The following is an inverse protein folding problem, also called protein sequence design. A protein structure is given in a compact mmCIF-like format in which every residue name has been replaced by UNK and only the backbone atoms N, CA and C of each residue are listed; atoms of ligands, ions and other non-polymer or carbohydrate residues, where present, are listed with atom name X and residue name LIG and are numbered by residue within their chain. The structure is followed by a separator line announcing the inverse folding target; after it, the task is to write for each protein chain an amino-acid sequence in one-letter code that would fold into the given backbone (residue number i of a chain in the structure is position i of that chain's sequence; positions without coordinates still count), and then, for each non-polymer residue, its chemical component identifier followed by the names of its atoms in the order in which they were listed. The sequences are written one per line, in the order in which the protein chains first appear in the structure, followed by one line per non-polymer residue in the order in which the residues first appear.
data_IF_273773937840
#
_entry.id   IF_273773937840
#
_cell.length_a   1.000
_cell.length_b   1.000
_cell.length_c   1.000
_cell.angle_alpha   90.00
_cell.angle_beta   90.00
_cell.angle_gamma   90.00
#
_symmetry.space_group_name_H-M   'P 1'
#
loop_
_entity.id
_entity.type
_entity.pdbx_description
1 polymer ?
#
# COMPACT_ATOMS: atom_id res chain seq x y z
N UNK A 1 17.63 24.58 14.64
CA UNK A 1 18.17 23.19 14.46
C UNK A 1 18.71 22.98 13.19
N UNK A 2 19.97 22.89 12.80
CA UNK A 2 20.13 22.65 12.23
C UNK A 2 19.85 21.01 11.33
N UNK A 3 19.33 20.57 10.28
CA UNK A 3 19.26 19.54 10.20
C UNK A 3 20.17 19.33 9.40
N UNK A 4 21.10 17.83 10.00
CA UNK A 4 22.08 17.52 9.48
C UNK A 4 21.84 17.12 8.22
N UNK A 5 22.96 16.71 7.13
CA UNK A 5 22.79 17.16 5.49
C UNK A 5 22.23 15.57 5.58
N UNK A 6 22.61 14.39 6.07
CA UNK A 6 21.44 13.11 5.91
C UNK A 6 20.18 13.23 6.23
N UNK A 7 19.77 13.93 7.59
CA UNK A 7 18.75 14.21 7.53
C UNK A 7 17.47 15.13 6.32
N UNK A 8 18.36 16.24 5.93
CA UNK A 8 18.09 17.22 5.41
C UNK A 8 17.48 15.89 3.99
N UNK A 9 18.37 15.01 3.26
CA UNK A 9 17.93 14.29 2.27
C UNK A 9 16.94 13.15 2.01
N UNK A 10 17.05 12.75 3.72
CA UNK A 10 16.02 11.79 3.90
C UNK A 10 14.71 12.17 3.73
N UNK A 11 14.56 13.97 4.44
CA UNK A 11 13.38 14.30 4.48
C UNK A 11 12.98 15.04 3.01
N UNK A 12 14.00 14.98 2.33
CA UNK A 12 13.46 15.31 0.35
C UNK A 12 13.03 14.25 0.11
N UNK A 13 13.66 13.06 -0.01
CA UNK A 13 13.54 11.47 -0.66
C UNK A 13 12.20 11.34 0.23
N UNK A 14 11.59 11.36 1.11
CA UNK A 14 10.31 11.10 1.31
C UNK A 14 9.53 12.15 1.07
N UNK A 15 9.55 13.28 0.85
CA UNK A 15 8.63 14.54 0.31
C UNK A 15 8.50 14.07 -1.20
N UNK A 16 9.59 13.53 -2.46
CA UNK A 16 9.42 13.29 -3.52
C UNK A 16 8.12 11.90 -3.17
N UNK A 17 8.68 10.55 -2.42
CA UNK A 17 8.05 9.43 -2.22
C UNK A 17 6.25 9.90 -1.91
N UNK A 18 6.06 11.23 -0.74
CA UNK A 18 4.92 11.05 -1.01
C UNK A 18 3.71 11.84 -1.93
N UNK A 19 4.86 12.91 -2.68
CA UNK A 19 3.97 13.22 -3.91
C UNK A 19 3.80 12.56 -4.94
N UNK A 20 4.67 11.68 -5.17
CA UNK A 20 4.63 10.38 -6.09
C UNK A 20 3.57 9.49 -6.08
N UNK A 21 3.51 8.91 -4.19
CA UNK A 21 2.43 8.32 -4.31
C UNK A 21 0.98 8.56 -4.34
N UNK A 22 0.73 10.39 -4.09
CA UNK A 22 -0.41 10.44 -3.76
C UNK A 22 -0.75 11.14 -5.36
N UNK A 23 0.16 11.10 -6.08
CA UNK A 23 -0.25 11.96 -7.77
C UNK A 23 -1.01 10.61 -7.91
N UNK A 24 0.10 9.08 -8.03
CA UNK A 24 -0.12 8.02 -8.94
C UNK A 24 -1.42 7.36 -8.51
N UNK A 25 -1.22 7.37 -6.88
CA UNK A 25 -2.23 6.77 -6.45
C UNK A 25 -3.95 7.33 -6.47
N UNK A 26 -4.15 8.65 -6.44
CA UNK A 26 -5.15 9.53 -7.49
C UNK A 26 -5.69 9.25 -8.64
N UNK A 27 -4.50 8.79 -9.41
CA UNK A 27 -5.11 8.54 -10.80
C UNK A 27 -5.30 7.09 -11.36
N UNK A 28 -5.49 6.57 -10.11
CA UNK A 28 -5.66 4.89 -10.03
C UNK A 28 -6.54 4.87 -9.69
N UNK A 29 -7.37 6.03 -8.87
CA UNK A 29 -8.88 6.19 -8.20
C UNK A 29 -10.11 6.77 -9.61
N UNK A 30 -8.96 8.00 -9.98
CA UNK A 30 -9.47 8.50 -11.18
C UNK A 30 -9.91 7.79 -12.42
N UNK A 31 -8.93 7.18 -12.74
CA UNK A 31 -9.30 5.69 -14.34
C UNK A 31 -10.50 4.98 -13.79
N UNK A 32 -10.49 4.15 -12.44
CA UNK A 32 -11.22 3.78 -12.19
C UNK A 32 -12.76 4.29 -11.99
N UNK A 33 -12.79 5.46 -11.42
CA UNK A 33 -14.42 6.53 -11.20
C UNK A 33 -14.20 6.89 -12.74
N UNK A 34 -13.46 7.31 -13.85
CA UNK A 34 -13.90 7.71 -15.06
C UNK A 34 -13.92 6.47 -16.56
N UNK A 35 -13.90 5.94 -15.97
CA UNK A 35 -13.94 4.64 -17.11
C UNK A 35 -14.98 3.36 -16.48
N UNK A 36 -16.38 3.14 -17.27
CA UNK A 36 -17.32 1.96 -16.81
C UNK A 36 -16.47 0.56 -16.88
N UNK A 37 -15.39 0.68 -17.86
CA UNK A 37 -14.70 -0.67 -18.08
C UNK A 37 -13.75 -0.90 -17.22
N UNK A 38 -13.62 -0.46 -16.51
CA UNK A 38 -12.55 -0.65 -15.02
C UNK A 38 -13.34 -0.33 -14.14
N UNK A 39 -14.83 -0.40 -13.89
CA UNK A 39 -15.63 -0.73 -12.82
C UNK A 39 -15.79 -2.15 -12.65
N UNK A 40 -15.04 -2.60 -12.21
CA UNK A 40 -14.52 -4.26 -12.03
C UNK A 40 -14.60 -4.39 -10.20
N UNK A 41 -14.93 -5.73 -10.15
CA UNK A 41 -14.54 -5.77 -8.82
C UNK A 41 -13.37 -5.97 -8.22
N UNK A 42 -12.50 -6.50 -9.04
CA UNK A 42 -11.02 -6.27 -8.90
C UNK A 42 -10.16 -5.02 -8.63
N UNK A 43 -10.87 -4.05 -9.38
CA UNK A 43 -10.89 -2.83 -9.34
C UNK A 43 -10.92 -1.96 -8.36
N UNK A 44 -12.29 -2.71 -7.86
CA UNK A 44 -12.62 -1.60 -6.53
C UNK A 44 -11.67 -1.84 -5.55
N UNK A 45 -10.90 -3.60 -5.18
CA UNK A 45 -9.73 -3.74 -4.32
C UNK A 45 -8.63 -2.98 -4.68
N UNK A 46 -7.80 -2.68 -5.66
CA UNK A 46 -6.88 -1.88 -6.41
C UNK A 46 -6.95 -0.80 -5.80
N UNK A 47 -8.54 0.10 -5.82
CA UNK A 47 -9.21 1.47 -5.25
C UNK A 47 -8.82 1.45 -3.61
N UNK A 48 -9.07 0.19 -2.82
CA UNK A 48 -8.75 0.33 -1.66
C UNK A 48 -7.51 0.48 -1.55
N UNK A 49 -6.77 -0.18 -1.89
CA UNK A 49 -4.78 0.05 -2.12
C UNK A 49 -4.73 1.23 -2.53
N UNK A 50 -5.49 1.87 -3.15
CA UNK A 50 -4.85 3.23 -3.82
C UNK A 50 -5.18 4.25 -2.57
N UNK A 51 -6.43 3.99 -2.23
CA UNK A 51 -6.55 4.90 -0.97
C UNK A 51 -5.42 4.77 0.54
N UNK A 52 -5.27 3.57 0.38
CA UNK A 52 -4.41 3.10 1.52
C UNK A 52 -3.11 4.04 0.97
N UNK A 53 -2.47 3.98 -0.03
CA UNK A 53 -1.46 5.06 -0.39
C UNK A 53 -1.42 5.79 -0.79
N UNK A 54 -2.46 6.35 -0.96
CA UNK A 54 -3.16 8.32 -0.61
C UNK A 54 -2.60 8.80 0.36
N UNK A 55 -3.55 8.07 1.35
CA UNK A 55 -3.38 7.88 2.90
C UNK A 55 -1.62 7.69 3.51
N UNK A 56 -1.15 7.11 2.51
CA UNK A 56 0.28 6.74 3.14
C UNK A 56 1.17 8.18 2.91
N UNK A 57 0.85 8.50 1.40
CA UNK A 57 1.36 10.13 1.28
C UNK A 57 1.21 11.34 1.76
N UNK A 58 -0.19 11.41 2.31
CA UNK A 58 -0.73 12.66 2.81
C UNK A 58 -0.57 12.71 3.99
N UNK A 59 -0.39 11.18 4.98
CA UNK A 59 0.03 10.97 6.71
C UNK A 59 0.71 10.35 7.13
N UNK A 60 1.18 9.22 6.55
CA UNK A 60 1.81 8.42 7.00
C UNK A 60 3.57 8.95 7.09
N UNK A 61 3.67 9.08 5.65
CA UNK A 61 5.02 9.84 5.65
C UNK A 61 5.55 11.26 6.15
N UNK A 62 4.20 12.25 5.99
CA UNK A 62 4.47 13.47 6.84
C UNK A 62 5.05 13.33 8.55
N UNK A 63 3.84 11.87 9.08
CA UNK A 63 4.29 11.55 10.48
C UNK A 63 5.16 10.73 10.64
N UNK A 64 5.77 9.94 9.75
CA UNK A 64 7.09 9.53 10.28
C UNK A 64 8.34 10.51 10.17
N UNK A 65 8.29 11.51 8.75
CA UNK A 65 9.25 12.42 8.96
C UNK A 65 9.29 13.20 10.68
N UNK A 66 7.92 13.23 11.05
CA UNK A 66 8.20 14.30 12.47
C UNK A 66 8.18 13.50 13.34
N UNK A 67 7.92 12.13 13.54
CA UNK A 67 8.44 11.35 14.66
C UNK A 67 10.18 10.56 14.09
N UNK A 68 10.54 10.78 13.05
CA UNK A 68 12.05 10.29 12.75
C UNK A 68 13.11 11.58 13.50
N UNK A 69 12.31 12.96 13.68
CA UNK A 69 13.01 14.26 13.78
C UNK A 69 12.54 14.40 15.25
N UNK A 70 11.78 14.16 15.88
CA UNK A 70 11.47 13.17 17.41
C UNK A 70 10.84 14.98 17.82
N UNK A 71 10.01 15.19 17.37
CA UNK A 71 9.18 16.49 17.71
C UNK A 71 8.89 15.73 19.59
N UNK A 72 8.60 17.20 19.96
CA UNK A 72 7.93 17.09 21.44
C UNK A 72 6.57 17.14 21.30
N UNK A 73 5.63 15.82 22.07
CA UNK A 73 3.91 16.04 22.03
C UNK A 73 3.71 15.12 23.06
N UNK A 74 1.93 15.02 23.20
CA UNK A 74 1.63 13.40 24.47
C UNK A 74 1.84 12.66 24.08
N UNK A 75 2.22 11.47 24.78
CA UNK A 75 2.65 10.18 24.45
C UNK A 75 1.67 9.37 23.74
N UNK A 76 0.17 10.40 23.96
CA UNK A 76 -1.25 9.21 23.47
C UNK A 76 -1.39 9.67 22.10
N UNK A 77 -0.58 10.97 21.80
CA UNK A 77 -0.97 11.73 20.02
C UNK A 77 0.19 11.13 19.69
N UNK A 78 1.28 10.60 19.94
CA UNK A 78 2.77 10.02 19.32
C UNK A 78 2.19 8.54 19.10
N UNK A 79 1.80 7.88 20.00
CA UNK A 79 1.00 6.65 19.85
C UNK A 79 0.25 6.36 18.60
N UNK A 80 -0.56 7.48 18.33
CA UNK A 80 -1.78 7.50 17.68
C UNK A 80 -1.14 7.84 16.09
N UNK A 81 -0.16 8.66 15.98
CA UNK A 81 0.53 8.76 14.81
C UNK A 81 1.61 7.60 13.86
N UNK A 82 1.90 6.96 15.48
CA UNK A 82 2.70 5.76 14.89
C UNK A 82 1.91 4.11 14.38
N UNK A 83 0.61 4.29 15.47
CA UNK A 83 -0.27 3.48 14.73
C UNK A 83 -0.83 3.48 13.68
N UNK A 84 -1.18 4.75 13.29
CA UNK A 84 -1.86 4.96 11.93
C UNK A 84 -1.14 4.69 10.83
N UNK A 85 0.21 4.65 11.18
CA UNK A 85 0.65 4.28 9.68
C UNK A 85 0.64 2.36 10.04
N UNK A 86 0.67 2.05 11.03
CA UNK A 86 0.59 0.55 10.91
C UNK A 86 -1.03 0.26 10.44
N UNK A 87 -1.90 0.96 10.76
CA UNK A 87 -3.40 1.06 10.02
C UNK A 87 -3.00 0.96 8.52
N UNK A 88 -2.42 1.70 8.18
CA UNK A 88 -2.28 1.82 6.79
C UNK A 88 -1.93 0.81 5.70
N UNK A 89 -0.77 0.04 6.45
CA UNK A 89 0.33 -0.85 5.95
C UNK A 89 -0.36 -1.90 5.85
N UNK A 90 -2.16 -2.28 7.32
CA UNK A 90 -2.43 -3.51 7.47
C UNK A 90 -3.77 -3.55 6.44
N UNK A 91 -4.26 -2.26 5.82
CA UNK A 91 -5.02 -2.12 5.09
C UNK A 91 -4.84 -2.20 3.39
N UNK A 92 -3.08 -1.94 3.38
CA UNK A 92 -2.63 -2.14 1.95
C UNK A 92 -2.85 -4.21 1.76
N UNK A 93 -2.12 -4.52 3.14
CA UNK A 93 -2.21 -6.03 3.01
C UNK A 93 -3.45 -6.75 2.77
N UNK A 94 -4.46 -6.40 3.35
CA UNK A 94 -5.62 -7.06 3.17
C UNK A 94 -6.27 -6.76 1.61
N UNK A 95 -6.29 -5.65 1.33
CA UNK A 95 -6.29 -5.00 -0.15
C UNK A 95 -5.29 -6.04 -1.56
N UNK A 96 -4.39 -6.36 -0.84
CA UNK A 96 -3.64 -7.28 -1.86
C UNK A 96 -3.85 -8.79 -1.44
N UNK A 97 -4.49 -9.21 -0.33
CA UNK A 97 -4.64 -10.51 0.10
C UNK A 97 -6.28 -10.53 -0.95
N UNK A 98 -7.17 -9.80 -0.80
CA UNK A 98 -8.66 -10.27 -1.19
C UNK A 98 -8.31 -9.73 -2.96
N UNK A 99 -7.34 -9.09 -3.81
CA UNK A 99 -6.93 -9.14 -4.60
C UNK A 99 -6.48 -10.44 -5.37
N UNK A 100 -5.49 -11.24 -4.30
CA UNK A 100 -5.17 -12.79 -4.69
C UNK A 100 -6.13 -13.38 -4.70
N UNK A 101 -7.43 -13.23 -3.75
CA UNK A 101 -8.33 -14.22 -3.91
C UNK A 101 -9.13 -14.48 -4.82
N UNK A 102 -9.56 -12.91 -5.32
CA UNK A 102 -10.37 -12.70 -5.92
C UNK A 102 -9.80 -13.30 -7.46
N UNK A 103 -8.33 -13.10 -8.28
CA UNK A 103 -7.60 -13.45 -9.10
C UNK A 103 -7.57 -15.00 -9.06
N UNK A 104 -7.55 -15.53 -8.40
CA UNK A 104 -7.80 -16.68 -7.87
C UNK A 104 -9.62 -17.39 -8.30
N UNK A 105 -10.00 -16.79 -7.79
CA UNK A 105 -11.82 -17.03 -7.79
C UNK A 105 -11.58 -17.15 -9.04
N UNK A 106 -11.68 -15.57 -10.05
CA UNK A 106 -11.35 -15.85 -11.78
C UNK A 106 -10.99 -16.72 -12.45
N UNK A 107 -9.86 -17.26 -12.44
CA UNK A 107 -9.35 -18.71 -12.85
C UNK A 107 -10.08 -19.58 -12.60
N UNK A 108 -10.00 -20.19 -11.26
CA UNK A 108 -10.63 -21.37 -10.17
C UNK A 108 -11.77 -21.18 -10.70
N UNK A 109 -12.65 -20.95 -11.25
CA UNK A 109 -14.39 -21.21 -11.33
C UNK A 109 -15.00 -19.86 -12.18
N UNK A 110 -14.56 -19.97 -13.68
CA UNK A 110 -14.80 -18.65 -14.05
C UNK A 110 -16.84 -18.21 -14.50
N UNK A 111 -16.89 -19.79 -14.17
CA UNK A 111 -18.34 -20.02 -15.16
C UNK A 111 -18.88 -19.06 -14.05
N UNK A 112 -18.50 -19.51 -12.51
CA UNK A 112 -19.29 -18.77 -10.99
C UNK A 112 -19.07 -17.27 -10.38
N UNK A 113 -17.74 -16.56 -11.63
CA UNK A 113 -17.35 -16.11 -11.17
C UNK A 113 -17.90 -14.92 -11.05
N UNK A 114 -18.62 -14.59 -11.80
CA UNK A 114 -19.76 -13.52 -11.78
C UNK A 114 -20.95 -13.47 -11.11
N UNK A 115 -21.22 -14.71 -10.80
CA UNK A 115 -22.25 -14.61 -9.46
C UNK A 115 -21.93 -14.65 -7.99
N UNK A 116 -20.33 -14.98 -8.23
CA UNK A 116 -19.76 -15.23 -6.46
C UNK A 116 -19.19 -13.82 -6.04
N UNK A 117 -18.32 -13.09 -7.22
CA UNK A 117 -17.57 -11.83 -6.86
C UNK A 117 -18.44 -10.48 -7.67
N UNK A 118 -19.28 -9.65 -6.62
CA UNK A 118 -19.82 -8.85 -7.38
C UNK A 118 -19.32 -7.15 -6.70
N UNK A 119 -19.73 -5.78 -7.31
CA UNK A 119 -19.06 -4.91 -7.11
C UNK A 119 -19.52 -4.58 -5.30
N UNK A 120 -20.87 -4.79 -5.34
CA UNK A 120 -21.38 -4.58 -3.93
C UNK A 120 -20.93 -5.61 -2.71
N UNK A 121 -20.42 -6.77 -3.15
CA UNK A 121 -19.88 -7.44 -2.37
C UNK A 121 -18.70 -7.16 -2.21
N UNK A 122 -17.61 -6.71 -3.00
CA UNK A 122 -16.84 -6.23 -2.70
C UNK A 122 -16.18 -5.22 -2.11
N UNK A 123 -17.28 -4.01 -2.39
CA UNK A 123 -17.80 -2.61 -1.45
C UNK A 123 -17.97 -3.35 0.00
N UNK A 124 -18.52 -4.26 0.09
CA UNK A 124 -18.76 -4.54 1.60
C UNK A 124 -17.09 -5.37 2.21
N UNK A 125 -16.84 -6.36 1.36
CA UNK A 125 -15.42 -6.12 1.98
C UNK A 125 -14.30 -5.34 2.54
N UNK A 126 -14.43 -4.74 1.49
CA UNK A 126 -13.49 -3.68 1.17
C UNK A 126 -13.76 -2.77 3.49
N UNK A 127 -14.74 -2.56 3.17
CA UNK A 127 -15.01 -1.58 4.34
C UNK A 127 -14.70 -2.50 5.85
N UNK A 128 -14.85 -3.98 5.70
CA UNK A 128 -15.00 -4.85 6.69
C UNK A 128 -13.35 -5.27 6.95
N UNK A 129 -12.54 -4.75 5.97
CA UNK A 129 -11.13 -4.98 5.89
C UNK A 129 -10.79 -3.81 6.38
N UNK A 130 -11.19 -2.37 6.09
CA UNK A 130 -10.76 -1.53 6.81
C UNK A 130 -11.22 -1.38 8.19
N UNK A 131 -12.29 -1.88 8.64
CA UNK A 131 -12.51 -2.05 10.30
C UNK A 131 -11.28 -2.93 10.68
N UNK A 132 -10.90 -3.83 10.20
CA UNK A 132 -10.00 -5.24 10.64
C UNK A 132 -8.54 -4.32 10.65
N UNK A 133 -8.41 -3.29 9.96
CA UNK A 133 -7.20 -2.93 9.65
C UNK A 133 -6.96 -1.30 10.98
N UNK A 134 -8.25 -0.77 10.88
CA UNK A 134 -8.20 -0.01 12.31
C UNK A 134 -7.66 -1.00 13.41
N UNK A 135 -8.80 -2.00 13.78
CA UNK A 135 -8.61 -2.85 14.74
C UNK A 135 -7.38 -3.15 15.01
N UNK A 136 -6.62 -3.96 14.58
CA UNK A 136 -5.16 -4.35 14.24
C UNK A 136 -4.02 -3.55 14.30
N UNK A 137 -4.02 -2.36 13.94
CA UNK A 137 -3.25 -1.06 13.56
C UNK A 137 -3.51 -0.42 14.94
N UNK A 138 -4.27 -0.19 15.46
CA UNK A 138 -4.70 0.37 16.98
C UNK A 138 -4.64 -0.68 17.90
N UNK A 139 -4.29 -1.29 18.08
CA UNK A 139 -4.37 -3.02 19.38
C UNK A 139 -2.96 -1.94 19.79
N UNK A 140 -1.48 -1.51 19.97
CA UNK A 140 -0.87 -0.99 20.82
C UNK A 140 -1.85 0.22 22.11
N UNK A 141 -3.22 0.87 21.39
CA UNK A 141 -4.02 1.31 22.86
C UNK A 141 -4.65 0.66 23.75
N UNK A 142 -4.10 -0.56 23.52
CA UNK A 142 -5.55 -1.36 24.49
C UNK A 142 -4.02 -1.80 26.12
N UNK A 143 -3.24 -1.06 25.54
CA UNK A 143 -2.01 -1.46 26.64
C UNK A 143 -0.62 -2.42 26.22
N UNK A 144 -1.04 -2.64 25.41
CA UNK A 144 1.25 -2.75 24.97
C UNK A 144 1.61 -1.68 23.95
N UNK A 145 1.63 -1.04 24.81
CA UNK A 145 2.50 0.03 24.50
C UNK A 145 3.90 0.14 25.36
N UNK A 146 4.52 1.66 25.17
CA UNK A 146 5.77 1.85 26.28
C UNK A 146 5.67 2.86 27.04
N UNK A 147 3.99 3.37 27.47
CA UNK A 147 3.97 4.07 28.17
C UNK A 147 4.85 4.66 29.44
N UNK A 148 5.19 4.05 30.20
CA UNK A 148 5.85 3.59 31.93
C UNK A 148 6.84 4.03 31.36
N UNK A 149 7.89 3.89 30.30
CA UNK A 149 8.98 3.91 30.35
C UNK A 149 9.18 5.35 29.29
N UNK A 150 8.18 6.19 28.89
CA UNK A 150 8.73 6.80 27.87
C UNK A 150 8.04 8.16 28.88
N UNK A 151 7.56 8.10 30.09
CA UNK A 151 7.02 9.13 31.06
C UNK A 151 7.54 8.66 32.00
N UNK A 152 8.60 7.81 32.54
CA UNK A 152 9.47 7.91 33.44
C UNK A 152 10.10 9.13 34.03
N UNK A 153 10.65 9.87 33.09
CA UNK A 153 11.27 11.27 33.62
C UNK A 153 10.38 12.42 33.74
N UNK A 154 8.93 11.99 33.67
CA UNK A 154 7.93 13.24 33.61
C UNK A 154 7.84 13.25 35.56
N UNK A 155 7.78 14.69 35.97
CA UNK A 155 7.52 14.83 37.06
C UNK A 155 6.00 15.11 37.68
N UNK A 156 4.95 14.50 38.06
CA UNK A 156 3.82 14.37 38.83
C UNK A 156 3.51 15.62 39.58
N UNK A 157 3.26 16.44 39.12
CA UNK A 157 2.89 17.36 39.91
C UNK A 157 2.59 17.50 40.90
N UNK A 158 3.45 17.46 42.10
CA UNK A 158 3.09 17.52 43.33
C UNK A 158 2.09 17.99 44.06
N UNK A 159 0.92 17.67 44.62
CA UNK A 159 -0.18 18.32 45.58
C UNK A 159 -0.32 19.72 45.32
N UNK A 160 -1.58 19.66 44.58
CA UNK A 160 -2.38 20.98 45.04
C UNK A 160 -2.68 22.03 44.16
N UNK A 161 -2.17 22.00 42.66
CA UNK A 161 -2.20 23.24 41.69
C UNK A 161 -2.93 22.19 40.40
N UNK A 162 -4.18 22.06 40.07
CA UNK A 162 -4.90 21.64 38.92
C UNK A 162 -4.28 21.86 37.68
N UNK A 163 -2.85 22.02 37.22
CA UNK A 163 -2.35 21.85 35.76
C UNK A 163 -2.13 20.49 34.98
N UNK A 164 -3.26 19.93 34.64
CA UNK A 164 -3.11 19.04 33.63
C UNK A 164 -1.03 18.63 33.55
N UNK A 165 -1.04 17.45 34.46
CA UNK A 165 0.68 17.14 33.39
C UNK A 165 0.14 16.97 32.27
N UNK A 166 1.12 17.97 31.56
CA UNK A 166 1.68 17.74 30.38
C UNK A 166 2.99 17.52 30.27
N UNK A 167 3.07 16.32 30.21
CA UNK A 167 4.44 15.70 30.22
C UNK A 167 4.77 15.51 28.41
N UNK A 168 4.98 16.33 27.60
CA UNK A 168 5.90 16.31 26.34
C UNK A 168 7.00 15.27 26.22
N UNK A 169 6.47 14.09 25.41
CA UNK A 169 7.41 13.18 25.19
C UNK A 169 8.45 13.26 24.16
N UNK A 170 9.54 13.05 23.82
CA UNK A 170 10.02 12.73 22.52
C UNK A 170 9.57 11.86 22.05
N UNK A 171 8.75 12.67 20.79
CA UNK A 171 8.20 11.03 19.50
C UNK A 171 9.23 10.45 18.98
N UNK A 172 9.26 9.42 19.63
CA UNK A 172 10.19 8.54 18.32
C UNK A 172 9.20 7.00 18.47
N UNK A 173 9.07 6.13 17.40
CA UNK A 173 8.62 5.14 16.99
C UNK A 173 9.21 3.97 18.17
N UNK A 174 9.79 3.95 18.43
CA UNK A 174 10.72 3.12 19.70
C UNK A 174 10.10 3.66 20.67
N UNK A 175 10.03 4.51 21.21
CA UNK A 175 9.87 5.04 22.27
C UNK A 175 8.31 4.39 23.04
N UNK A 176 7.52 4.86 21.47
CA UNK A 176 5.71 4.43 22.31
C UNK A 176 5.13 3.07 21.65
N UNK A 177 5.82 2.56 20.55
CA UNK A 177 5.46 0.78 20.14
C UNK A 177 6.72 0.06 20.60
N UNK A 178 6.51 -1.01 21.52
CA UNK A 178 7.88 -1.82 22.29
C UNK A 178 8.26 -2.63 20.78
N UNK A 179 9.39 -2.83 20.97
CA UNK A 179 9.90 -4.29 19.21
C UNK A 179 9.10 -5.33 19.78
N UNK A 180 9.20 -6.02 21.04
CA UNK A 180 7.97 -7.03 21.07
C UNK A 180 6.98 -7.32 20.29
N UNK A 181 6.09 -5.99 20.31
CA UNK A 181 4.94 -6.01 19.31
C UNK A 181 5.29 -6.23 17.96
N UNK A 182 5.97 -4.96 17.82
CA UNK A 182 6.61 -5.38 16.34
C UNK A 182 6.93 -6.27 15.99
N UNK A 183 7.56 -7.13 16.55
CA UNK A 183 7.89 -8.28 15.84
C UNK A 183 7.02 -9.32 15.77
N UNK A 184 6.82 -9.96 17.51
CA UNK A 184 5.97 -10.83 17.24
C UNK A 184 3.78 -10.61 17.02
N UNK A 185 3.42 -9.50 17.64
CA UNK A 185 2.38 -9.26 17.03
C UNK A 185 2.16 -8.55 15.33
N UNK A 186 2.88 -8.12 15.04
CA UNK A 186 2.96 -7.12 13.81
C UNK A 186 3.70 -7.73 12.88
N UNK A 187 5.06 -8.32 12.53
CA UNK A 187 5.56 -9.30 11.44
C UNK A 187 4.93 -10.49 12.07
N UNK A 188 5.22 -11.34 12.56
CA UNK A 188 4.91 -12.96 12.64
C UNK A 188 3.69 -12.64 13.13
N UNK A 189 2.41 -12.26 13.33
CA UNK A 189 0.87 -12.26 13.43
C UNK A 189 0.22 -12.04 12.29
N UNK A 190 0.81 -10.84 11.87
CA UNK A 190 0.15 -9.45 11.35
C UNK A 190 0.44 -9.58 9.44
N UNK A 191 1.82 -9.74 9.81
CA UNK A 191 2.25 -9.00 7.91
C UNK A 191 2.69 -10.36 7.36
N UNK A 192 2.90 -11.71 7.88
CA UNK A 192 3.63 -12.81 7.36
C UNK A 192 2.95 -14.06 6.66
N UNK A 193 1.86 -14.30 7.75
CA UNK A 193 1.08 -14.85 7.72
C UNK A 193 0.21 -14.91 6.08
N UNK A 194 -0.07 -13.50 6.24
CA UNK A 194 -1.22 -13.20 4.82
C UNK A 194 -0.17 -13.01 3.68
N UNK A 195 1.04 -12.77 3.74
CA UNK A 195 2.29 -12.67 2.73
C UNK A 195 2.31 -14.33 2.39
N UNK A 196 2.62 -15.31 2.98
CA UNK A 196 2.24 -16.69 2.86
C UNK A 196 1.20 -17.38 2.16
N UNK A 197 0.26 -16.91 2.50
CA UNK A 197 -1.23 -17.38 1.79
C UNK A 197 -1.40 -16.59 0.51
N UNK A 198 -0.85 -15.37 0.14
CA UNK A 198 -1.11 -14.63 -1.30
C UNK A 198 0.09 -15.40 -2.02
N UNK A 199 1.38 -16.24 -1.22
CA UNK A 199 2.05 -16.92 -2.20
C UNK A 199 1.62 -18.10 -2.39
N UNK A 200 0.83 -18.58 -1.20
CA UNK A 200 0.53 -20.32 -1.93
C UNK A 200 -0.85 -19.99 -2.94
N UNK A 201 -1.41 -19.22 -2.67
CA UNK A 201 -2.67 -18.81 -3.76
C UNK A 201 -2.26 -18.39 -5.05
N UNK A 202 -0.97 -17.56 -4.98
CA UNK A 202 -0.62 -17.14 -6.74
C UNK A 202 0.04 -18.57 -7.01
N UNK A 203 1.27 -19.29 -6.45
CA UNK A 203 1.19 -20.41 -6.76
C UNK A 203 0.12 -21.45 -7.20
N UNK A 204 -0.89 -21.80 -6.70
CA UNK A 204 -2.16 -21.95 -7.47
C UNK A 204 -2.69 -21.49 -8.26
N UNK A 205 -3.02 -20.52 -8.30
CA UNK A 205 -2.91 -19.44 -9.32
C UNK A 205 -2.30 -20.08 -10.89
N UNK A 206 -0.99 -19.92 -11.02
CA UNK A 206 -0.25 -20.62 -12.18
C UNK A 206 -0.03 -22.01 -12.36
N UNK A 207 -0.56 -22.95 -11.32
CA UNK A 207 -0.46 -24.15 -11.51
C UNK A 207 -2.15 -24.46 -12.20
N UNK A 208 -3.14 -24.03 -11.50
CA UNK A 208 -4.74 -23.67 -11.89
C UNK A 208 -3.86 -23.59 -13.59
N UNK A 209 -3.63 -22.50 -13.74
CA UNK A 209 -3.72 -22.11 -15.63
C UNK A 209 -3.02 -22.64 -16.31
N UNK A 210 -1.84 -23.24 -16.26
CA UNK A 210 -0.89 -24.15 -16.61
C UNK A 210 -2.00 -25.47 -16.99
N UNK A 211 -2.40 -25.92 -15.75
CA UNK A 211 -3.64 -26.89 -16.45
C UNK A 211 -4.50 -26.79 -17.36
N UNK A 212 -5.09 -25.45 -16.98
CA UNK A 212 -6.43 -25.18 -17.79
C UNK A 212 -5.51 -24.87 -19.77
N UNK A 213 -4.47 -24.22 -19.93
CA UNK A 213 -3.75 -24.09 -20.68
C UNK A 213 -3.38 -25.41 -21.71
N UNK A 214 -2.99 -26.41 -21.00
CA UNK A 214 -2.90 -27.56 -21.58
C UNK A 214 -4.36 -28.14 -22.07
N UNK A 215 -5.65 -28.24 -21.32
CA UNK A 215 -7.13 -28.55 -21.75
C UNK A 215 -7.64 -28.13 -23.11
N UNK A 216 -6.83 -26.75 -23.34
CA UNK A 216 -7.79 -26.14 -24.36
C UNK A 216 -7.33 -26.02 -26.08
N UNK A 217 -7.42 -27.13 -26.31
CA UNK A 217 -6.40 -27.54 -27.94
C UNK A 217 -7.55 -26.59 -28.50
N UNK A 218 -9.25 -27.02 -28.38
CA UNK A 218 -10.12 -26.45 -29.80
C UNK A 218 -10.94 -25.25 -29.28
N UNK A 219 -10.55 -24.73 -28.36
CA UNK A 219 -11.47 -23.23 -27.78
C UNK A 219 -10.36 -21.89 -27.60
N UNK A 220 -10.38 -21.28 -29.09
CA UNK A 220 -9.64 -20.35 -29.06
C UNK A 220 -9.72 -18.99 -28.22
N UNK A 221 -11.27 -18.82 -28.19
CA UNK A 221 -11.71 -17.81 -27.18
C UNK A 221 -11.49 -18.06 -25.99
N UNK A 222 -11.89 -19.25 -25.29
CA UNK A 222 -11.43 -19.78 -23.62
C UNK A 222 -10.07 -19.02 -23.70
N UNK A 223 -8.93 -19.85 -24.85
CA UNK A 223 -7.61 -19.54 -24.39
C UNK A 223 -7.41 -18.08 -24.50
N UNK A 224 -7.41 -17.48 -25.67
CA UNK A 224 -7.14 -15.70 -25.19
C UNK A 224 -7.29 -15.26 -23.90
N UNK A 225 -9.14 -15.63 -23.55
CA UNK A 225 -9.66 -15.05 -22.04
C UNK A 225 -8.20 -15.64 -20.77
N UNK A 226 -8.30 -16.86 -21.20
CA UNK A 226 -7.21 -17.12 -19.95
C UNK A 226 -6.12 -16.61 -20.24
N UNK A 227 -5.46 -16.32 -21.12
CA UNK A 227 -4.33 -15.85 -21.33
C UNK A 227 -4.25 -14.02 -20.43
N UNK A 228 -5.44 -13.74 -20.89
CA UNK A 228 -5.57 -11.97 -20.48
C UNK A 228 -5.38 -12.26 -18.81
N UNK A 229 -6.72 -13.25 -18.04
CA UNK A 229 -6.20 -13.31 -16.67
C UNK A 229 -5.26 -13.84 -16.10
N UNK A 230 -3.95 -14.76 -16.89
CA UNK A 230 -2.48 -15.24 -16.49
C UNK A 230 -2.57 -13.66 -16.29
N UNK A 231 -1.92 -12.81 -17.49
CA UNK A 231 -1.45 -11.48 -17.62
C UNK A 231 -1.71 -10.71 -16.45
N UNK A 232 -2.90 -10.35 -16.09
CA UNK A 232 -3.94 -9.41 -14.83
C UNK A 232 -3.28 -10.43 -13.41
N UNK A 233 -3.20 -11.41 -13.34
CA UNK A 233 -2.75 -12.25 -12.30
C UNK A 233 -1.31 -11.90 -12.23
N UNK A 234 -0.38 -12.21 -12.95
CA UNK A 234 0.76 -12.18 -13.21
C UNK A 234 1.31 -10.41 -12.57
N UNK A 235 1.03 -9.30 -13.56
CA UNK A 235 0.99 -8.08 -12.71
C UNK A 235 0.29 -7.43 -11.47
N UNK A 236 -0.21 -8.33 -11.08
CA UNK A 236 -0.78 -8.69 -9.32
C UNK A 236 0.31 -8.85 -8.90
N UNK A 237 0.65 -10.30 -9.14
CA UNK A 237 1.96 -11.00 -7.98
C UNK A 237 3.23 -10.00 -8.13
N UNK A 238 3.23 -9.87 -9.13
CA UNK A 238 4.67 -8.66 -9.12
C UNK A 238 4.43 -7.25 -7.75
N UNK A 239 3.48 -6.96 -7.97
CA UNK A 239 2.81 -6.11 -6.73
C UNK A 239 3.10 -6.53 -5.45
N UNK A 240 2.35 -8.04 -5.16
CA UNK A 240 2.40 -8.64 -4.03
C UNK A 240 3.96 -9.08 -3.55
N UNK A 241 4.77 -9.30 -4.61
CA UNK A 241 6.49 -9.56 -4.82
C UNK A 241 7.04 -8.34 -4.36
N UNK A 242 6.70 -7.14 -4.80
CA UNK A 242 7.38 -5.96 -4.73
C UNK A 242 7.10 -5.44 -3.10
N UNK A 243 5.97 -5.46 -2.71
CA UNK A 243 5.76 -5.16 -1.29
C UNK A 243 6.32 -6.32 -0.31
N UNK A 244 6.13 -7.58 -0.68
CA UNK A 244 7.17 -8.03 0.51
C UNK A 244 8.92 -7.48 0.93
N UNK A 245 9.45 -7.29 -0.90
CA UNK A 245 10.05 -7.06 -0.55
C UNK A 245 10.78 -5.68 -0.32
N UNK A 246 9.80 -4.50 -0.42
CA UNK A 246 9.95 -3.24 0.11
C UNK A 246 9.98 -3.37 1.76
N UNK A 247 9.05 -4.23 2.46
CA UNK A 247 9.06 -4.21 3.96
C UNK A 247 9.85 -5.05 4.44
N UNK A 248 10.50 -6.05 3.48
CA UNK A 248 11.49 -7.20 4.19
C UNK A 248 12.88 -6.07 5.33
N UNK A 249 13.38 -5.26 5.27
CA UNK A 249 14.53 -4.88 5.34
C UNK A 249 13.78 -3.84 6.92
N UNK A 250 12.71 -3.18 6.88
CA UNK A 250 12.03 -2.92 8.39
C UNK A 250 11.85 -4.00 9.31
N UNK A 251 11.19 -4.78 8.60
CA UNK A 251 11.01 -6.32 9.25
C UNK A 251 12.28 -7.23 10.07
N UNK A 252 13.31 -6.99 9.39
CA UNK A 252 14.56 -7.92 9.37
C UNK A 252 15.04 -7.09 10.63
N UNK A 253 15.61 -5.69 10.41
CA UNK A 253 16.67 -4.86 11.32
C UNK A 253 15.58 -4.75 12.95
N UNK A 254 13.87 -4.63 12.46
CA UNK A 254 13.09 -4.96 14.32
C UNK A 254 13.26 -6.01 15.09
N UNK A 255 13.53 -7.14 14.02
CA UNK A 255 13.90 -8.53 14.41
C UNK A 255 15.40 -8.99 15.22
N UNK A 256 16.44 -7.99 14.53
CA UNK A 256 17.37 -7.48 15.02
C UNK A 256 17.63 -6.97 16.14
N UNK A 257 16.82 -6.01 16.40
CA UNK A 257 16.66 -5.02 17.45
C UNK A 257 16.57 -5.87 18.58
N UNK A 258 15.19 -6.60 18.84
CA UNK A 258 14.25 -7.34 19.84
C UNK A 258 15.55 -8.94 20.04
N UNK A 259 16.22 -9.54 19.21
CA UNK A 259 16.86 -10.61 19.40
C UNK A 259 18.74 -10.63 19.65
N UNK A 260 18.86 -9.59 19.15
CA UNK A 260 20.00 -9.27 19.04
C UNK A 260 20.34 -7.61 19.21
N UNK A 261 19.96 -7.55 20.46
CA UNK A 261 20.58 -6.20 21.30
C UNK A 261 21.33 -5.37 20.83
N UNK A 262 22.67 -6.16 21.49
CA UNK A 262 24.20 -5.61 21.07
C UNK A 262 24.51 -5.67 19.92
N UNK A 263 24.24 -6.08 18.77
CA UNK A 263 24.23 -5.11 17.53
C UNK A 263 23.46 -4.05 17.03
N UNK A 264 22.42 -4.34 17.57
CA UNK A 264 21.59 -3.29 17.44
C UNK A 264 22.09 -1.59 17.91
N UNK A 265 22.52 -1.53 19.09
CA UNK A 265 23.17 -0.32 19.59
C UNK A 265 24.19 -0.07 18.41
N UNK A 266 24.81 -0.35 18.08
CA UNK A 266 25.92 0.07 17.26
C UNK A 266 24.95 0.26 15.65
N UNK A 267 24.03 0.11 15.37
CA UNK A 267 23.08 0.52 14.07
C UNK A 267 23.51 1.97 13.81
N UNK A 268 24.22 2.07 12.81
CA UNK A 268 23.78 3.84 12.26
C UNK A 268 22.26 4.31 11.63
N UNK A 269 21.84 5.45 12.43
CA UNK A 269 20.35 5.51 11.92
C UNK A 269 20.30 6.02 10.24
N UNK A 270 21.53 5.65 9.72
CA UNK A 270 20.81 5.89 7.80
C UNK A 270 19.92 4.34 7.50
N UNK A 271 20.82 3.37 8.40
CA UNK A 271 19.94 2.18 7.80
C UNK A 271 18.64 1.94 8.26
N UNK A 272 18.10 2.65 9.13
CA UNK A 272 16.65 2.32 9.69
C UNK A 272 15.89 3.31 8.21
N UNK A 273 16.31 5.06 8.09
CA UNK A 273 15.94 5.58 7.01
C UNK A 273 16.02 4.87 6.02
N UNK A 274 17.17 4.36 5.25
CA UNK A 274 16.41 3.72 4.13
C UNK A 274 15.79 3.00 3.78
N UNK A 275 15.62 1.88 5.33
CA UNK A 275 14.19 0.80 5.31
C UNK A 275 12.70 1.36 5.34
N UNK A 276 12.53 2.34 5.69
CA UNK A 276 11.73 3.13 5.84
C UNK A 276 11.16 3.88 4.50
N UNK A 277 12.03 4.48 4.16
CA UNK A 277 12.18 4.99 2.87
C UNK A 277 11.78 4.11 1.62
N UNK A 278 12.61 2.69 1.40
CA UNK A 278 12.00 1.29 0.83
C UNK A 278 10.94 1.09 1.07
N UNK A 279 10.56 0.92 2.38
CA UNK A 279 8.45 0.80 3.27
C UNK A 279 7.63 1.53 2.38
N UNK A 280 7.84 3.09 2.40
CA UNK A 280 7.49 4.03 1.72
C UNK A 280 7.10 3.76 0.07
N UNK A 281 8.10 3.77 -0.64
CA UNK A 281 8.63 3.69 -1.67
C UNK A 281 7.83 2.53 -2.80
N UNK A 282 7.00 1.54 -2.00
CA UNK A 282 6.57 1.11 -2.46
C UNK A 282 4.83 1.64 -2.99
N UNK A 283 4.62 2.22 -2.13
CA UNK A 283 3.54 3.02 -2.68
C UNK A 283 3.52 3.81 -3.31
N UNK A 284 4.74 3.96 -4.50
CA UNK A 284 4.70 4.64 -5.60
C UNK A 284 4.52 3.76 -6.64
N UNK A 285 5.21 2.54 -6.50
CA UNK A 285 5.44 1.29 -7.97
C UNK A 285 3.94 0.88 -7.93
N UNK A 286 3.10 0.83 -7.77
CA UNK A 286 1.87 0.08 -7.77
C UNK A 286 1.48 0.59 -9.10
N UNK A 287 0.97 2.01 -9.62
CA UNK A 287 0.60 3.06 -10.83
C UNK A 287 1.25 2.84 -11.67
N UNK A 288 2.85 2.35 -11.55
CA UNK A 288 3.64 2.58 -12.65
C UNK A 288 3.58 0.72 -13.32
N UNK A 289 3.27 -0.31 -12.20
CA UNK A 289 3.03 -1.43 -12.48
C UNK A 289 2.05 -1.48 -13.81
N UNK A 290 1.06 -0.97 -13.03
CA UNK A 290 -0.47 -0.73 -13.70
C UNK A 290 -0.44 -0.16 -15.22
N UNK A 291 0.72 1.12 -14.92
CA UNK A 291 0.78 2.06 -16.39
C UNK A 291 1.62 0.67 -17.35
N UNK A 292 2.59 0.15 -17.14
CA UNK A 292 3.55 -0.68 -17.71
C UNK A 292 2.67 -1.99 -18.71
N UNK A 293 1.96 -2.54 -17.12
CA UNK A 293 1.04 -3.77 -17.61
C UNK A 293 -0.25 -3.96 -17.67
N UNK A 294 -0.87 -3.30 -17.54
CA UNK A 294 -2.42 -2.82 -17.75
C UNK A 294 -2.81 -1.95 -18.98
N UNK A 295 -3.04 -2.60 -20.23
CA UNK A 295 -2.97 -1.54 -21.17
C UNK A 295 -4.34 -0.40 -20.78
N UNK A 296 -5.75 -0.72 -19.65
CA UNK A 296 -7.03 -0.48 -19.51
C UNK A 296 -6.60 0.90 -19.14
N UNK A 297 -5.69 0.33 -17.72
CA UNK A 297 -5.13 1.80 -16.78
C UNK A 297 -4.29 2.53 -17.81
N UNK A 298 -3.36 2.04 -18.82
CA UNK A 298 -2.09 2.92 -19.77
C UNK A 298 -3.37 4.12 -19.96
N UNK A 299 -4.52 3.46 -20.83
CA UNK A 299 -5.26 4.18 -21.82
C UNK A 299 -5.95 5.29 -21.09
N UNK A 300 -6.34 4.91 -19.91
CA UNK A 300 -7.47 5.71 -19.02
C UNK A 300 -6.48 6.77 -17.93
N UNK A 301 -5.11 6.56 -17.96
CA UNK A 301 -3.90 7.33 -17.09
C UNK A 301 -4.15 8.50 -18.72
N UNK A 302 -3.25 7.98 -19.92
CA UNK A 302 -3.06 9.27 -21.05
C UNK A 302 -4.07 9.94 -21.11
N UNK A 303 -5.54 9.42 -21.00
CA UNK A 303 -6.31 10.15 -21.37
C UNK A 303 -6.92 11.34 -20.53
N UNK A 304 -6.56 11.18 -19.34
CA UNK A 304 -7.16 11.61 -17.94
C UNK A 304 -5.69 12.85 -17.90
N UNK A 305 -4.74 12.46 -18.03
CA UNK A 305 -3.37 13.21 -18.63
C UNK A 305 -3.91 14.51 -19.07
N UNK A 306 -3.86 13.65 -20.57
CA UNK A 306 -3.89 14.54 -21.66
C UNK A 306 -5.27 15.45 -21.26
N UNK A 307 -6.34 15.24 -20.72
CA UNK A 307 -7.23 15.96 -20.94
C UNK A 307 -7.74 17.02 -19.31
N UNK A 308 -6.86 16.83 -18.17
CA UNK A 308 -6.50 17.40 -17.17
C UNK A 308 -5.57 17.97 -17.10
N UNK A 309 -4.36 17.81 -17.26
CA UNK A 309 -2.90 17.73 -17.19
C UNK A 309 -2.58 19.32 -18.15
N UNK A 310 -2.46 18.13 -19.54
CA UNK A 310 -2.65 18.63 -20.59
C UNK A 310 -2.93 20.09 -20.92
N UNK A 311 -4.56 19.59 -20.73
CA UNK A 311 -5.22 20.76 -21.13
C UNK A 311 -6.02 20.56 -22.46
N UNK A 312 -6.11 19.20 -23.23
CA UNK A 312 -6.07 18.58 -24.46
C UNK A 312 -7.51 18.31 -24.69
N UNK A 313 -8.14 19.12 -25.62
CA UNK A 313 -9.58 18.24 -25.65
C UNK A 313 -9.78 17.24 -26.91
N UNK A 314 -10.07 16.31 -26.33
CA UNK A 314 -10.64 15.15 -27.25
C UNK A 314 -11.16 15.73 -28.75
N UNK A 315 -10.19 15.83 -30.02
CA UNK A 315 -10.58 15.99 -31.07
C UNK A 315 -11.36 15.32 -31.36
N UNK A 316 -12.82 14.50 -30.91
CA UNK A 316 -13.12 13.98 -31.75
C UNK A 316 -15.15 14.45 -31.77
N UNK A 317 -15.52 14.88 -32.10
CA UNK A 317 -16.91 15.81 -31.94
C UNK A 317 -16.26 17.28 -33.15
N UNK A 318 -16.20 16.77 -34.64
CA UNK A 318 -16.16 18.53 -35.11
C UNK A 318 -15.81 18.48 -36.47
N UNK A 319 -16.02 17.85 -37.30
CA UNK A 319 -15.72 17.72 -38.74
C UNK A 319 -15.84 16.23 -39.59
N UNK A 320 -17.54 15.75 -40.19
CA UNK A 320 -17.51 16.40 -41.49
C UNK A 320 -17.03 15.27 -42.31
N UNK A 321 -18.20 14.73 -42.79
CA UNK A 321 -18.11 13.87 -44.09
C UNK A 321 -17.03 13.85 -45.14
N UNK A 322 -15.85 13.80 -45.62
CA UNK A 322 -15.29 13.77 -46.90
C UNK A 322 -14.18 12.69 -46.57
N UNK A 323 -14.35 11.52 -47.66
CA UNK A 323 -13.74 10.48 -47.61
C UNK A 323 -12.37 10.70 -47.69
N UNK A 324 -12.08 9.42 -48.03
CA UNK A 324 -10.80 8.97 -48.58
C UNK A 324 -9.30 8.57 -47.65
N UNK A 325 -8.96 7.38 -47.45
CA UNK A 325 -7.46 7.07 -47.39
C UNK A 325 -6.59 6.86 -46.12
N UNK A 326 -7.04 5.85 -45.60
CA UNK A 326 -5.72 4.62 -45.31
C UNK A 326 -4.69 5.56 -44.98
N UNK A 327 -4.18 5.47 -44.02
CA UNK A 327 -2.49 5.81 -43.79
C UNK A 327 -2.13 5.11 -41.99
N UNK A 328 -2.00 3.75 -42.10
CA UNK A 328 -1.54 3.11 -40.81
C UNK A 328 0.35 3.21 -40.55
N UNK A 329 0.42 4.15 -39.54
CA UNK A 329 1.43 4.22 -38.65
C UNK A 329 1.51 4.19 -37.61
N UNK A 330 1.82 2.76 -36.93
CA UNK A 330 2.19 2.47 -35.70
C UNK A 330 3.88 2.53 -35.22
N UNK A 331 4.11 4.24 -34.53
CA UNK A 331 5.25 4.06 -33.74
C UNK A 331 5.22 4.86 -32.40
N UNK A 332 5.94 4.03 -31.68
CA UNK A 332 5.95 4.18 -30.01
C UNK A 332 4.76 4.19 -28.70
#
# INVERSE_FOLDING_TARGET
MQLETQDALYVALELVIAALAVAGNVLVCAAVGASSALQTPTNYFLVSLATADVAVGLFAIPFAITISLGFCTDFHSCLFLACFVLVLTQSSIFSLLAVAVDRYLAIRVPLRYKGLVTGTRARGIIAVLWVLAFGIGLTPFLGWNSKDRATSNCTEPGDGITNKSCCPVKCLFENVVPMSYMVYFNFFGCVLPPLLIMMVIYIKIFMVACKQLQHMELMEHSRTTLQREIHAAKSLAMIVGIFALCWLPVHAINCITLFHPALAKDKPKWVMNVAILLSHANSVVNPIVYAYRNRDFRYSFHRIISRYVLCQTDTKGGSGQAGGQSTFSLSL
#
